data_IF_066389180772
#
_entry.id   IF_066389180772
#
_cell.length_a   1.000
_cell.length_b   1.000
_cell.length_c   1.000
_cell.angle_alpha   90.00
_cell.angle_beta   90.00
_cell.angle_gamma   90.00
#
_symmetry.space_group_name_H-M   'P 1'
#
loop_
_entity.id
_entity.type
_entity.pdbx_description
1 polymer ?
#
# COMPACT_ATOMS: atom_id res chain seq x y z
N UNK A 1 20.89 11.15 10.14
CA UNK A 1 20.05 10.77 11.64
C UNK A 1 18.58 11.04 11.22
N UNK A 2 18.67 12.34 10.87
CA UNK A 2 17.45 12.79 9.63
C UNK A 2 16.74 11.78 8.99
N UNK A 3 17.82 10.88 7.78
CA UNK A 3 17.40 9.67 7.27
C UNK A 3 16.52 8.73 7.41
N UNK A 4 17.49 8.35 8.84
CA UNK A 4 16.83 7.24 9.28
C UNK A 4 15.21 7.45 9.98
N UNK A 5 15.05 8.41 10.78
CA UNK A 5 13.45 8.89 11.25
C UNK A 5 12.43 8.70 10.13
N UNK A 6 13.09 9.40 9.02
CA UNK A 6 12.01 9.62 7.77
C UNK A 6 11.66 8.24 7.04
N UNK A 7 12.64 7.54 7.09
CA UNK A 7 12.73 6.04 6.42
C UNK A 7 11.39 5.19 7.58
N UNK A 8 12.07 5.38 8.98
CA UNK A 8 11.36 4.87 9.51
C UNK A 8 9.29 5.48 9.66
N UNK A 9 9.51 6.30 9.63
CA UNK A 9 8.34 7.20 9.90
C UNK A 9 7.51 6.68 7.88
N UNK A 10 8.16 6.27 7.13
CA UNK A 10 7.43 6.05 5.77
C UNK A 10 7.17 4.34 5.66
N UNK A 11 7.96 3.75 6.62
CA UNK A 11 7.69 2.44 6.83
C UNK A 11 6.37 2.11 7.88
N UNK A 12 5.80 3.15 9.00
CA UNK A 12 5.09 2.70 9.52
C UNK A 12 3.29 3.23 8.87
N UNK A 13 3.90 4.34 8.49
CA UNK A 13 2.44 4.92 7.42
C UNK A 13 2.32 3.72 6.38
N UNK A 14 3.66 3.04 5.44
CA UNK A 14 2.51 1.76 4.92
C UNK A 14 2.58 0.59 5.76
N UNK A 15 2.73 0.39 6.84
CA UNK A 15 1.56 -0.41 7.73
C UNK A 15 0.42 -0.31 7.97
N UNK A 16 0.20 1.26 8.14
CA UNK A 16 -1.32 1.62 8.11
C UNK A 16 -1.62 1.37 6.90
N UNK A 17 -1.16 1.93 6.10
CA UNK A 17 -2.16 1.77 4.27
C UNK A 17 -2.28 0.08 4.46
N UNK A 18 -1.59 -0.34 4.59
CA UNK A 18 -1.85 -2.00 4.57
C UNK A 18 -3.02 -2.81 5.85
N UNK A 19 -3.08 -2.17 6.58
CA UNK A 19 -3.96 -2.26 7.70
C UNK A 19 -5.62 -1.76 6.89
N UNK A 20 -5.76 -0.33 6.45
CA UNK A 20 -6.70 0.58 6.16
C UNK A 20 -6.74 -0.79 4.88
N UNK A 21 -6.22 -1.13 3.93
CA UNK A 21 -6.21 -2.15 2.84
C UNK A 21 -7.46 -3.66 3.29
N UNK A 22 -6.84 -3.88 4.16
CA UNK A 22 -7.28 -4.97 5.11
C UNK A 22 -8.42 -5.40 5.32
N UNK A 23 -9.58 -3.88 6.32
CA UNK A 23 -10.30 -3.73 6.08
C UNK A 23 -11.80 -3.61 5.12
N UNK A 24 -10.91 -3.63 4.11
CA UNK A 24 -11.88 -3.95 2.82
C UNK A 24 -12.05 -5.26 2.02
N UNK A 25 -13.26 -5.00 3.09
CA UNK A 25 -13.70 -6.59 2.96
C UNK A 25 -14.78 -6.72 1.52
N UNK A 26 -15.40 -6.06 1.26
CA UNK A 26 -16.43 -5.93 -0.11
C UNK A 26 -16.13 -5.44 -1.32
N UNK A 27 -15.28 -6.40 -2.14
CA UNK A 27 -15.26 -5.97 -3.84
C UNK A 27 -16.47 -5.93 -4.62
N UNK A 28 -16.70 -5.64 -5.39
CA UNK A 28 -17.63 -5.98 -6.45
C UNK A 28 -17.68 -7.27 -7.25
N UNK A 29 -18.43 -7.90 -7.37
CA UNK A 29 -18.11 -9.75 -8.12
C UNK A 29 -17.21 -9.37 -9.63
N UNK A 30 -17.15 -8.51 -10.27
CA UNK A 30 -16.79 -8.33 -11.48
C UNK A 30 -15.34 -7.93 -11.26
N UNK A 31 -14.89 -7.73 -10.18
CA UNK A 31 -13.32 -6.94 -9.94
C UNK A 31 -12.57 -7.60 -8.80
N UNK A 32 -13.41 -8.23 -8.10
CA UNK A 32 -13.68 -9.33 -6.76
C UNK A 32 -12.17 -9.68 -6.74
N UNK A 33 -11.83 -10.74 -7.61
CA UNK A 33 -10.91 -11.74 -7.96
C UNK A 33 -9.14 -10.63 -8.39
N UNK A 34 -9.64 -9.45 -9.01
CA UNK A 34 -8.62 -8.78 -9.18
C UNK A 34 -8.11 -8.45 -7.70
N UNK A 35 -9.39 -7.38 -7.25
CA UNK A 35 -8.76 -7.01 -6.20
C UNK A 35 -8.20 -7.38 -4.79
N UNK A 36 -8.75 -8.54 -4.42
CA UNK A 36 -8.38 -9.59 -4.02
C UNK A 36 -7.17 -10.01 -3.79
N UNK A 37 -6.89 -10.68 -5.10
CA UNK A 37 -5.59 -10.77 -5.58
C UNK A 37 -4.25 -9.41 -4.80
N UNK A 38 -4.46 -8.51 -5.06
CA UNK A 38 -4.05 -7.15 -4.99
C UNK A 38 -3.91 -7.36 -3.20
N UNK A 39 -4.59 -6.57 -2.92
CA UNK A 39 -4.71 -6.80 -1.31
C UNK A 39 -4.19 -7.56 -0.78
N UNK A 40 -4.25 -8.82 -1.06
CA UNK A 40 -3.70 -10.32 -0.77
C UNK A 40 -2.14 -9.94 -0.88
N UNK A 41 -1.30 -9.64 -2.05
CA UNK A 41 -0.05 -9.43 -2.48
C UNK A 41 0.38 -7.95 -1.07
N UNK A 42 -0.65 -6.92 -1.04
CA UNK A 42 -0.13 -5.81 -0.24
C UNK A 42 0.06 -6.36 0.97
N UNK A 43 -0.95 -7.03 1.97
CA UNK A 43 -0.84 -7.53 2.94
C UNK A 43 0.76 -8.81 3.10
N UNK A 44 1.31 -8.73 2.14
CA UNK A 44 2.36 -10.23 2.09
C UNK A 44 3.63 -9.29 2.30
N UNK A 45 3.28 -7.88 1.84
CA UNK A 45 4.44 -6.84 2.67
C UNK A 45 4.40 -6.21 4.03
N UNK A 46 3.52 -6.71 4.80
CA UNK A 46 3.41 -6.47 6.22
C UNK A 46 4.48 -6.90 7.20
N UNK A 47 5.21 -8.11 6.84
CA UNK A 47 6.18 -8.97 7.21
C UNK A 47 7.50 -7.73 7.30
N UNK A 48 7.96 -8.02 5.93
CA UNK A 48 8.81 -6.90 5.45
C UNK A 48 9.04 -5.55 5.78
N UNK A 49 8.19 -4.72 6.10
CA UNK A 49 8.41 -3.84 7.00
C UNK A 49 8.03 -3.48 8.38
N UNK A 50 7.38 -4.73 8.59
CA UNK A 50 7.84 -4.97 10.54
C UNK A 50 9.38 -5.46 10.87
N UNK A 51 9.99 -5.76 10.05
CA UNK A 51 11.77 -6.20 10.15
C UNK A 51 12.11 -4.55 9.46
N UNK A 52 12.09 -3.95 8.83
CA UNK A 52 12.49 -2.50 8.98
C UNK A 52 12.30 -2.06 9.74
N UNK A 53 11.16 -2.12 10.75
CA UNK A 53 11.02 -1.27 11.67
C UNK A 53 12.02 -1.71 12.99
N UNK A 54 11.70 -2.84 12.99
CA UNK A 54 12.15 -3.80 14.20
C UNK A 54 13.86 -3.78 14.40
N UNK A 55 14.71 -3.57 13.14
CA UNK A 55 15.66 -3.75 12.23
C UNK A 55 16.17 -2.36 13.20
N UNK A 56 17.65 -2.82 14.02
CA UNK A 56 18.35 -1.94 14.33
C UNK A 56 19.46 -1.18 13.48
N UNK A 57 19.65 -1.45 12.09
CA UNK A 57 19.99 -0.74 11.10
C UNK A 57 19.30 0.33 11.02
N UNK A 58 20.69 1.20 10.39
CA UNK A 58 19.71 2.51 10.21
C UNK A 58 19.23 2.52 8.49
N UNK A 59 17.70 2.83 8.53
CA UNK A 59 17.64 3.28 7.00
C UNK A 59 18.42 4.31 6.29
N UNK A 60 18.75 3.92 4.94
CA UNK A 60 20.23 5.25 4.35
C UNK A 60 18.88 5.83 3.59
N UNK A 61 19.69 6.95 2.95
CA UNK A 61 18.84 8.36 1.83
C UNK A 61 18.37 7.38 1.11
N UNK A 62 18.78 6.60 0.78
CA UNK A 62 18.72 6.50 -1.11
C UNK A 62 17.61 4.65 -0.74
N UNK A 63 17.75 4.09 0.57
CA UNK A 63 16.24 3.19 0.94
C UNK A 63 15.07 3.93 1.17
N UNK A 64 15.47 5.37 1.87
CA UNK A 64 14.23 6.35 1.71
C UNK A 64 13.79 6.80 0.62
N UNK A 65 14.60 6.87 -0.53
CA UNK A 65 13.76 7.48 -1.73
C UNK A 65 12.87 6.40 -1.80
N UNK A 66 13.64 5.18 -2.35
CA UNK A 66 13.24 4.19 -2.82
C UNK A 66 11.67 3.63 -1.71
N UNK A 67 11.51 3.83 -0.98
CA UNK A 67 10.44 3.81 0.43
C UNK A 67 9.42 4.26 0.02
N UNK A 68 9.22 5.40 -0.57
CA UNK A 68 8.69 6.75 -0.95
C UNK A 68 8.28 6.35 -2.44
N UNK A 69 9.02 6.01 -3.01
CA UNK A 69 8.36 5.82 -4.41
C UNK A 69 7.75 4.62 -4.12
N UNK A 70 7.63 3.34 -3.20
CA UNK A 70 6.98 2.07 -2.97
C UNK A 70 5.74 2.69 -2.18
N UNK A 71 5.91 3.31 -1.22
CA UNK A 71 4.25 4.44 -0.68
C UNK A 71 3.46 5.10 -1.89
N UNK A 72 4.22 5.94 -2.91
CA UNK A 72 3.13 6.31 -3.74
C UNK A 72 2.34 5.44 -4.37
N UNK A 73 2.97 4.22 -4.82
CA UNK A 73 2.38 3.03 -5.82
C UNK A 73 1.45 2.30 -5.11
N UNK A 74 1.61 2.38 -3.64
CA UNK A 74 0.72 1.11 -2.69
C UNK A 74 -0.47 2.14 -2.35
N UNK A 75 -0.36 3.71 -2.49
CA UNK A 75 -1.69 5.01 -2.67
C UNK A 75 -2.36 4.34 -3.00
N UNK A 76 -1.56 4.49 -4.89
CA UNK A 76 -2.68 4.67 -6.13
C UNK A 76 -3.24 3.49 -5.80
N UNK A 77 -2.51 1.73 -5.52
CA UNK A 77 -3.26 0.86 -5.40
C UNK A 77 -4.40 0.43 -4.35
N UNK A 78 -3.97 1.51 -3.48
CA UNK A 78 -5.12 1.42 -1.97
C UNK A 78 -6.68 2.28 -2.79
N UNK A 79 -5.97 3.53 -3.29
CA UNK A 79 -7.66 4.21 -3.94
C UNK A 79 -8.13 3.54 -5.14
N UNK A 80 -7.21 2.74 -5.79
CA UNK A 80 -7.73 2.02 -6.60
C UNK A 80 -8.87 0.85 -6.29
N UNK A 81 -8.28 0.34 -5.07
CA UNK A 81 -9.13 -0.42 -4.25
C UNK A 81 -10.58 -0.06 -3.48
N UNK A 82 -10.11 1.05 -3.20
CA UNK A 82 -10.99 2.08 -2.17
C UNK A 82 -12.49 2.31 -3.65
N UNK A 83 -12.09 2.78 -4.87
CA UNK A 83 -12.61 3.09 -5.81
C UNK A 83 -13.53 1.69 -6.34
N UNK A 84 -13.01 0.31 -6.60
CA UNK A 84 -13.41 -0.35 -6.62
C UNK A 84 -14.60 -1.55 -5.31
N UNK A 85 -14.13 -1.11 -4.17
CA UNK A 85 -15.60 -0.93 -2.97
C UNK A 85 -16.72 -0.01 -3.51
N UNK A 86 -16.36 1.45 -3.88
CA UNK A 86 -17.44 2.08 -3.36
C UNK A 86 -17.99 2.58 -4.82
N UNK A 87 -17.55 2.07 -5.88
CA UNK A 87 -17.93 2.28 -7.01
C UNK A 87 -19.58 1.60 -7.98
N UNK A 88 -19.94 2.61 -8.35
CA UNK A 88 -21.15 2.22 -9.65
C UNK A 88 -20.83 1.58 -10.78
N UNK A 89 -21.78 1.28 -11.94
CA UNK A 89 -20.94 0.69 -12.77
C UNK A 89 -20.49 1.62 -13.95
N UNK A 90 -20.86 3.26 -13.96
CA UNK A 90 -20.50 4.35 -14.73
C UNK A 90 -19.27 4.37 -14.84
N UNK A 91 -18.23 4.42 -13.89
CA UNK A 91 -17.26 5.45 -13.94
C UNK A 91 -15.70 4.17 -13.85
N UNK A 92 -15.97 2.50 -14.21
CA UNK A 92 -14.66 2.24 -14.10
C UNK A 92 -13.97 2.02 -15.20
N UNK A 93 -14.73 2.88 -16.77
CA UNK A 93 -14.22 3.17 -17.74
C UNK A 93 -12.43 4.20 -17.61
N UNK A 94 -12.33 5.18 -16.96
CA UNK A 94 -11.16 5.98 -17.53
C UNK A 94 -9.99 5.58 -16.76
N UNK A 95 -9.66 4.84 -15.48
CA UNK A 95 -8.35 4.89 -15.28
C UNK A 95 -7.00 3.94 -16.29
N UNK A 96 -7.42 4.32 -17.51
CA UNK A 96 -6.55 3.39 -18.87
C UNK A 96 -6.10 4.75 -20.09
N UNK A 97 -6.19 5.92 -19.82
CA UNK A 97 -6.01 6.76 -20.53
C UNK A 97 -4.54 7.99 -19.88
#
# INVERSE_FOLDING_TARGET
MEDDDAGRALVKEMIELVSKIAEISDYRSSVKKQYSNLARRLKLLTPMFEEIRDSKQKVNRVSVVQLSKLKEAMLLAFELLRFGSQGSKIYMVRICD
#
